data_IF_819946847719
#
_entry.id   IF_819946847719
#
_cell.length_a   1.000
_cell.length_b   1.000
_cell.length_c   1.000
_cell.angle_alpha   90.00
_cell.angle_beta   90.00
_cell.angle_gamma   90.00
#
_symmetry.space_group_name_H-M   'P 1'
#
loop_
_entity.id
_entity.type
_entity.pdbx_description
1 polymer ?
#
# COMPACT_ATOMS: atom_id res chain seq x y z
N UNK A 1 -5.85 7.13 12.66
CA UNK A 1 -6.51 5.55 13.12
C UNK A 1 -6.11 4.46 13.77
N UNK A 2 -6.59 3.51 14.05
CA UNK A 2 -6.19 3.35 15.48
C UNK A 2 -4.67 2.03 14.91
N UNK A 3 -3.81 2.44 14.66
CA UNK A 3 -2.52 1.41 14.48
C UNK A 3 -1.65 0.71 15.42
N UNK A 4 -1.74 1.01 16.34
CA UNK A 4 -1.51 0.34 18.06
C UNK A 4 -2.80 -0.29 18.15
N UNK A 5 -4.10 -0.75 18.17
CA UNK A 5 -4.81 -2.00 18.89
C UNK A 5 -4.27 -2.91 19.64
N UNK A 6 -3.15 -3.73 19.34
CA UNK A 6 -2.58 -4.67 19.79
C UNK A 6 -0.81 -4.56 19.78
N UNK A 7 -0.29 -5.49 20.94
CA UNK A 7 1.01 -5.11 20.47
C UNK A 7 1.77 -5.56 19.72
N UNK A 8 1.07 -6.48 18.53
CA UNK A 8 2.16 -7.20 17.19
C UNK A 8 1.64 -6.26 16.43
N UNK A 9 0.23 -5.44 16.43
CA UNK A 9 0.34 -5.03 14.63
C UNK A 9 1.05 -2.79 15.38
N UNK A 10 0.96 -2.59 16.25
CA UNK A 10 2.08 -1.34 16.88
C UNK A 10 3.39 -1.45 16.79
N UNK A 11 4.21 -3.29 17.23
CA UNK A 11 5.07 -3.11 16.51
C UNK A 11 5.84 -3.49 15.09
N UNK A 12 4.61 -4.06 14.47
CA UNK A 12 4.84 -3.47 12.83
C UNK A 12 4.75 -2.28 12.39
N UNK A 13 3.88 -2.16 12.71
CA UNK A 13 3.86 -0.31 12.47
C UNK A 13 4.95 0.98 12.42
N UNK A 14 5.31 0.64 13.63
CA UNK A 14 6.28 1.65 14.68
C UNK A 14 7.56 1.24 13.91
N UNK A 15 7.95 -0.28 13.50
CA UNK A 15 9.04 -0.70 12.72
C UNK A 15 8.54 0.36 10.94
N UNK A 16 7.91 0.04 10.51
CA UNK A 16 7.56 0.64 9.34
C UNK A 16 7.75 2.10 8.84
N UNK A 17 7.66 2.64 10.32
CA UNK A 17 7.28 4.00 10.39
C UNK A 17 9.30 4.56 10.16
N UNK A 18 10.13 3.51 11.00
CA UNK A 18 11.63 3.74 11.02
C UNK A 18 11.98 3.54 9.94
N UNK A 19 11.75 2.62 9.45
CA UNK A 19 12.60 1.85 7.90
C UNK A 19 12.09 2.48 6.87
N UNK A 20 10.92 2.80 6.39
CA UNK A 20 10.65 4.05 5.16
C UNK A 20 10.02 5.21 6.04
N UNK A 21 10.84 6.39 6.56
CA UNK A 21 10.20 7.67 7.16
C UNK A 21 9.84 8.30 6.21
N UNK A 22 9.76 8.06 5.01
CA UNK A 22 8.93 9.42 4.10
C UNK A 22 7.67 8.92 3.71
N UNK A 23 7.39 8.06 3.89
CA UNK A 23 5.79 7.33 4.02
C UNK A 23 5.10 7.61 5.22
N UNK A 24 4.05 8.33 5.28
CA UNK A 24 3.38 8.38 6.43
C UNK A 24 2.05 7.38 6.34
N UNK A 25 2.67 5.76 7.06
CA UNK A 25 1.44 5.00 7.36
C UNK A 25 0.97 5.36 7.90
N UNK A 26 0.19 6.45 9.03
CA UNK A 26 -0.95 7.05 9.58
C UNK A 26 -2.14 7.43 8.92
N UNK A 27 -1.62 8.22 7.69
CA UNK A 27 -2.65 8.29 6.84
C UNK A 27 -2.74 7.48 6.30
N UNK A 28 -3.60 6.33 6.30
CA UNK A 28 -3.94 5.09 5.42
C UNK A 28 -5.49 4.88 6.29
N UNK A 29 -5.75 3.70 5.45
CA UNK A 29 -7.17 2.73 6.15
C UNK A 29 -6.42 1.89 6.74
N UNK A 30 -7.73 1.39 8.09
CA UNK A 30 -7.18 0.74 8.65
C UNK A 30 -6.55 -1.22 7.81
N UNK A 31 -5.68 -1.07 8.71
CA UNK A 31 -5.34 -2.96 8.66
C UNK A 31 -6.24 -3.62 7.71
N UNK A 32 -6.12 -4.31 6.75
CA UNK A 32 -6.66 -5.63 6.04
C UNK A 32 -5.82 -7.05 6.12
N UNK A 33 -6.57 -7.42 6.75
CA UNK A 33 -5.65 -9.47 6.85
C UNK A 33 -6.50 -10.18 5.93
N UNK A 34 -5.82 -10.60 5.25
CA UNK A 34 -6.95 -11.12 4.18
C UNK A 34 -6.06 -12.78 4.38
N UNK A 35 -7.14 -14.04 4.54
CA UNK A 35 -6.63 -15.27 4.80
C UNK A 35 -6.99 -16.13 3.01
N UNK A 36 -6.47 -16.60 2.78
CA UNK A 36 -6.41 -17.43 1.33
C UNK A 36 -6.09 -18.70 1.57
N UNK A 37 -7.31 -19.67 1.61
CA UNK A 37 -7.15 -21.15 1.74
C UNK A 37 -7.22 -21.51 0.60
N UNK A 38 -7.34 -22.83 0.14
CA UNK A 38 -6.95 -23.46 -1.09
C UNK A 38 -7.84 -22.97 -2.08
N UNK A 39 -7.74 -22.89 -3.51
CA UNK A 39 -8.54 -22.41 -4.55
C UNK A 39 -8.65 -20.55 -4.13
N UNK A 40 -8.40 -20.02 -2.74
CA UNK A 40 -8.45 -18.88 -2.73
C UNK A 40 -7.41 -17.54 -3.46
N UNK A 41 -7.96 -16.65 -3.96
CA UNK A 41 -7.62 -15.88 -4.56
C UNK A 41 -8.28 -14.54 -4.85
N UNK A 42 -7.71 -13.61 -5.60
CA UNK A 42 -8.35 -12.24 -6.23
C UNK A 42 -8.07 -12.30 -7.96
N UNK A 43 -9.03 -12.09 -8.51
CA UNK A 43 -8.88 -11.21 -9.78
C UNK A 43 -8.34 -10.21 -9.83
N UNK A 44 -7.70 -9.70 -10.96
CA UNK A 44 -6.61 -8.63 -11.23
C UNK A 44 -8.27 -7.39 -10.85
N UNK A 45 -7.08 -6.08 -9.85
CA UNK A 45 -8.32 -5.23 -9.27
C UNK A 45 -7.01 -3.85 -9.33
N UNK A 46 -7.80 -2.86 -9.07
CA UNK A 46 -7.56 -1.90 -8.87
C UNK A 46 -7.50 -1.10 -7.44
N UNK A 47 -7.01 -0.41 -6.82
CA UNK A 47 -6.87 -0.35 -5.08
C UNK A 47 -6.75 1.15 -5.13
N UNK A 48 -7.05 1.98 -5.77
CA UNK A 48 -7.87 3.37 -6.10
C UNK A 48 -8.82 3.09 -6.65
N UNK A 49 -9.38 4.56 -5.18
CA UNK A 49 -11.43 4.54 -5.24
C UNK A 49 -11.49 5.27 -6.27
N UNK A 50 -12.84 4.88 -6.87
CA UNK A 50 -13.10 6.27 -8.41
C UNK A 50 -14.11 6.92 -8.09
N UNK A 51 -13.65 7.97 -7.53
CA UNK A 51 -13.90 9.32 -6.97
C UNK A 51 -15.28 10.17 -6.96
N UNK A 52 -16.05 9.33 -8.29
CA UNK A 52 -17.15 9.57 -8.64
C UNK A 52 -18.37 9.02 -8.29
N UNK A 53 -17.86 7.69 -8.03
CA UNK A 53 -18.44 6.69 -6.96
C UNK A 53 -19.32 7.00 -5.58
N UNK A 54 -20.59 6.35 -4.84
CA UNK A 54 -20.77 6.47 -3.43
C UNK A 54 -19.63 5.86 -2.79
N UNK A 55 -18.59 4.99 -3.22
CA UNK A 55 -17.50 4.71 -2.44
C UNK A 55 -16.32 5.87 -2.18
N UNK A 56 -15.94 6.78 -3.23
CA UNK A 56 -15.70 7.66 -3.18
C UNK A 56 -16.23 9.60 -2.75
N UNK A 57 -17.34 8.83 -1.98
CA UNK A 57 -17.88 9.95 -1.19
C UNK A 57 -17.89 9.83 0.05
N UNK A 58 -17.24 8.71 0.81
CA UNK A 58 -16.97 8.20 2.14
C UNK A 58 -16.10 9.52 2.83
N UNK A 59 -16.21 9.56 4.02
CA UNK A 59 -15.79 10.43 5.03
C UNK A 59 -14.40 10.20 5.19
N UNK A 60 -13.51 8.76 5.14
CA UNK A 60 -12.09 8.93 4.93
C UNK A 60 -11.56 9.22 3.20
N UNK A 61 -11.94 8.85 2.40
CA UNK A 61 -11.72 10.05 1.11
C UNK A 61 -11.86 11.46 1.00
N UNK A 62 -13.17 11.63 1.49
CA UNK A 62 -13.15 13.53 1.68
C UNK A 62 -11.99 13.92 2.53
N UNK A 63 -11.68 12.62 3.66
CA UNK A 63 -10.77 13.73 4.55
C UNK A 63 -9.64 13.37 4.61
N UNK A 64 -8.75 12.42 3.60
CA UNK A 64 -7.52 11.84 3.47
C UNK A 64 -7.28 11.72 2.13
N UNK A 65 -8.05 11.88 0.99
CA UNK A 65 -8.00 11.58 -0.64
C UNK A 65 -8.31 10.34 -0.64
N UNK A 66 -7.73 10.13 -2.29
CA UNK A 66 -7.69 8.70 -2.84
C UNK A 66 -6.66 7.86 -2.27
N UNK A 67 -6.45 6.69 -2.42
CA UNK A 67 -5.48 5.85 -2.79
C UNK A 67 -4.43 5.77 -3.19
N UNK A 68 -3.29 6.65 -3.12
CA UNK A 68 -2.14 6.44 -3.56
C UNK A 68 -1.36 5.45 -3.41
N UNK A 69 -1.22 4.30 -2.77
CA UNK A 69 -0.26 3.54 -2.44
C UNK A 69 -0.61 2.36 -1.58
N UNK A 70 -0.10 1.00 -1.72
CA UNK A 70 -0.57 0.47 -1.11
C UNK A 70 0.42 -0.50 -0.56
N UNK A 71 0.77 -0.80 0.92
CA UNK A 71 1.74 -1.73 1.25
C UNK A 71 1.67 -2.85 1.89
N UNK A 72 1.82 -4.44 1.48
CA UNK A 72 1.43 -5.64 1.86
C UNK A 72 2.67 -5.66 2.25
N UNK A 73 2.48 -7.05 3.36
CA UNK A 73 3.31 -7.84 4.28
C UNK A 73 2.86 -9.12 4.39
N UNK A 74 3.39 -10.46 3.67
CA UNK A 74 2.92 -11.71 3.64
C UNK A 74 3.67 -12.41 5.45
N UNK A 75 2.58 -12.58 6.12
CA UNK A 75 2.26 -13.10 7.36
C UNK A 75 2.62 -14.62 7.05
N UNK A 76 2.20 -14.77 6.14
CA UNK A 76 2.17 -16.63 5.98
C UNK A 76 2.28 -16.98 4.37
N UNK A 77 3.11 -17.10 3.58
CA UNK A 77 3.64 -18.01 2.46
C UNK A 77 2.33 -19.39 2.30
N UNK A 78 1.99 -19.21 1.29
CA UNK A 78 1.22 -20.70 0.75
C UNK A 78 2.37 -22.30 0.34
N UNK A 79 2.27 -23.18 0.73
CA UNK A 79 3.03 -23.77 0.23
C UNK A 79 3.39 -24.03 -1.44
N UNK A 80 2.25 -23.79 -2.03
CA UNK A 80 2.18 -23.78 -3.21
C UNK A 80 0.79 -22.58 -3.84
N UNK A 81 1.50 -21.92 -5.12
CA UNK A 81 0.64 -20.88 -6.10
C UNK A 81 0.12 -19.95 -4.79
N UNK A 82 -0.45 -18.79 -4.74
CA UNK A 82 -0.94 -18.24 -3.56
C UNK A 82 0.12 -16.65 -4.04
N UNK A 83 0.98 -16.59 -5.39
CA UNK A 83 1.56 -15.55 -5.64
C UNK A 83 0.61 -14.18 -6.05
N UNK A 84 1.78 -13.00 -5.63
CA UNK A 84 0.89 -11.82 -6.00
C UNK A 84 1.34 -11.71 -7.55
N UNK A 85 0.26 -10.40 -8.12
CA UNK A 85 0.26 -10.48 -9.55
C UNK A 85 -0.02 -9.18 -10.32
N UNK A 86 1.10 -8.41 -11.30
CA UNK A 86 1.13 -7.65 -11.96
C UNK A 86 0.97 -7.75 -13.19
N UNK A 87 -0.77 -8.13 -13.77
CA UNK A 87 -0.62 -8.60 -15.39
C UNK A 87 -0.13 -7.67 -16.82
N UNK A 88 -0.92 -6.49 -16.17
CA UNK A 88 0.11 -5.37 -17.22
C UNK A 88 1.23 -4.91 -17.25
N UNK A 89 2.04 -5.63 -16.59
CA UNK A 89 3.65 -5.45 -16.67
C UNK A 89 4.16 -6.98 -16.70
N UNK A 90 3.37 -8.24 -16.96
CA UNK A 90 3.49 -8.93 -16.98
C UNK A 90 4.68 -9.84 -15.64
N UNK A 91 4.53 -9.21 -14.30
CA UNK A 91 5.21 -9.57 -13.39
C UNK A 91 4.53 -10.74 -12.63
N UNK A 92 4.85 -11.33 -11.75
CA UNK A 92 4.47 -12.28 -11.00
C UNK A 92 5.64 -12.24 -9.55
N UNK A 93 5.04 -12.21 -8.27
CA UNK A 93 6.07 -12.32 -7.14
C UNK A 93 5.35 -13.12 -6.21
N UNK A 94 6.32 -14.11 -5.74
CA UNK A 94 6.38 -14.89 -4.96
C UNK A 94 7.09 -14.91 -3.71
N UNK A 95 6.21 -14.36 -2.69
CA UNK A 95 6.46 -13.35 -1.38
C UNK A 95 6.96 -14.42 -0.33
N UNK A 96 8.22 -14.11 0.53
CA UNK A 96 8.15 -14.92 1.31
C UNK A 96 7.70 -14.32 3.02
N UNK A 97 7.48 -15.32 4.08
CA UNK A 97 6.94 -14.69 5.50
C UNK A 97 8.30 -13.34 5.98
N UNK A 98 7.37 -12.38 6.75
CA UNK A 98 8.11 -11.01 6.44
C UNK A 98 8.33 -10.45 5.23
N UNK A 99 8.55 -10.37 4.59
CA UNK A 99 8.85 -9.79 2.68
C UNK A 99 7.35 -8.57 3.08
N UNK A 100 7.60 -7.81 2.84
CA UNK A 100 7.26 -6.15 2.09
C UNK A 100 7.41 -5.63 0.53
N UNK A 101 6.20 -5.70 0.39
CA UNK A 101 5.42 -5.03 -1.13
C UNK A 101 4.93 -3.92 -1.32
N UNK A 102 5.28 -3.13 -1.91
CA UNK A 102 4.34 -1.97 -2.10
C UNK A 102 4.62 -1.22 -3.90
N UNK A 103 3.53 -0.91 -3.95
CA UNK A 103 3.37 -0.46 -5.22
C UNK A 103 2.36 1.40 -5.14
N UNK A 104 2.30 1.71 -6.33
CA UNK A 104 1.47 2.88 -6.37
C UNK A 104 0.33 2.56 -7.25
N UNK A 105 -0.80 3.38 -6.91
CA UNK A 105 -2.25 3.23 -7.55
C UNK A 105 -2.45 4.42 -8.00
N UNK A 106 -1.64 5.35 -8.09
CA UNK A 106 -1.54 6.69 -8.70
C UNK A 106 -0.24 6.95 -9.26
N UNK A 107 0.04 8.12 -10.21
CA UNK A 107 1.17 9.14 -10.17
C UNK A 107 1.52 9.75 -9.24
N UNK A 108 2.39 10.62 -9.50
CA UNK A 108 2.89 12.33 -8.58
C UNK A 108 1.91 13.23 -9.04
N UNK A 109 1.12 13.07 -9.95
CA UNK A 109 0.40 14.55 -10.42
C UNK A 109 -1.22 13.84 -10.56
N UNK A 110 -1.13 12.72 -9.33
CA UNK A 110 -2.56 11.80 -9.00
C UNK A 110 -3.65 11.69 -9.67
N UNK A 111 -2.72 11.21 -11.12
CA UNK A 111 -3.33 10.29 -12.10
C UNK A 111 -3.57 9.28 -12.35
N UNK A 112 -4.69 8.24 -12.17
CA UNK A 112 -4.53 6.75 -11.65
C UNK A 112 -3.25 6.06 -12.66
N UNK A 113 -2.91 4.60 -11.70
CA UNK A 113 -1.90 4.33 -11.95
C UNK A 113 -2.27 2.94 -12.50
N UNK A 114 -2.90 2.74 -13.87
CA UNK A 114 -3.80 1.89 -15.07
C UNK A 114 -2.47 0.61 -15.23
N UNK A 115 -1.24 0.47 -14.88
CA UNK A 115 -0.40 -0.60 -14.83
C UNK A 115 -0.03 -1.09 -13.78
N UNK A 116 -0.64 -0.79 -12.42
CA UNK A 116 -0.57 -1.48 -11.31
C UNK A 116 -2.14 -1.99 -11.13
N UNK A 117 -2.65 -2.58 -12.00
CA UNK A 117 -3.90 -3.61 -11.73
C UNK A 117 -3.21 -5.01 -11.43
N UNK A 118 -3.59 -5.43 -10.39
CA UNK A 118 -2.57 -6.38 -9.12
C UNK A 118 -3.81 -7.74 -8.45
N UNK A 119 -3.24 -8.97 -8.63
CA UNK A 119 -4.15 -10.03 -8.29
C UNK A 119 -3.74 -11.05 -7.41
N UNK A 120 -4.51 -11.95 -6.50
CA UNK A 120 -3.12 -12.90 -5.98
C UNK A 120 -3.64 -14.22 -7.14
N UNK A 121 -2.66 -14.82 -7.19
CA UNK A 121 -3.00 -16.36 -7.72
C UNK A 121 -3.56 -17.39 -6.38
N UNK A 122 -4.59 -18.10 -7.11
CA UNK A 122 -5.21 -19.35 -6.61
C UNK A 122 -3.87 -19.77 -5.54
N UNK A 123 -4.30 -19.95 -4.68
CA UNK A 123 -3.76 -20.80 -3.22
C UNK A 123 -4.10 -22.14 -3.78
N UNK A 124 -2.73 -23.12 -4.59
CA UNK A 124 -2.64 -24.11 -4.73
C UNK A 124 -2.56 -25.36 -3.87
N UNK A 125 -1.85 -25.07 -2.73
CA UNK A 125 -1.93 -25.96 -1.50
C UNK A 125 -1.41 -24.94 -0.29
N UNK A 126 -1.79 -25.43 1.18
CA UNK A 126 -1.57 -24.95 2.08
C UNK A 126 -3.14 -22.96 2.17
N UNK A 127 -2.24 -22.59 2.91
CA UNK A 127 -2.84 -21.33 3.54
C UNK A 127 -1.57 -19.93 3.00
N UNK A 128 -2.12 -19.00 2.80
CA UNK A 128 -1.50 -17.50 2.89
C UNK A 128 -2.00 -16.58 3.42
N UNK A 129 -1.40 -15.88 4.35
CA UNK A 129 -1.94 -14.55 4.77
C UNK A 129 -1.02 -13.49 4.73
N UNK A 130 -1.91 -12.56 4.32
CA UNK A 130 -1.15 -10.91 4.00
C UNK A 130 -2.02 -10.24 4.80
N UNK A 131 -1.53 -9.12 5.29
CA UNK A 131 -1.90 -7.85 5.79
C UNK A 131 -1.51 -6.67 4.84
N UNK A 132 -2.29 -5.45 4.60
CA UNK A 132 -2.33 -4.86 3.61
C UNK A 132 -2.64 -3.32 4.39
N UNK A 133 -1.95 -2.31 4.23
CA UNK A 133 -2.33 -0.89 4.00
C UNK A 133 -2.42 -0.25 3.17
N UNK A 134 -4.03 0.61 2.81
CA UNK A 134 -4.10 1.51 1.53
C UNK A 134 -3.72 2.87 2.43
N UNK A 135 -2.65 3.00 1.63
CA UNK A 135 -1.89 4.93 1.83
C UNK A 135 -2.76 5.63 1.34
N UNK A 136 -3.47 7.06 1.91
CA UNK A 136 -3.87 7.63 1.90
C UNK A 136 -3.42 8.85 1.24
N UNK A 137 -3.70 9.45 -0.05
CA UNK A 137 -2.44 10.61 -0.74
C UNK A 137 -2.30 11.93 0.42
N UNK A 138 -3.33 12.71 1.09
CA UNK A 138 -3.03 13.62 1.74
C UNK A 138 -1.89 13.86 2.79
N UNK A 139 -1.14 14.61 2.55
CA UNK A 139 0.18 14.43 3.63
C UNK A 139 1.31 13.83 3.51
N UNK A 140 1.36 12.96 2.58
CA UNK A 140 2.27 12.39 2.29
C UNK A 140 3.34 12.92 1.53
N UNK A 141 4.74 12.88 1.96
CA UNK A 141 5.90 13.43 1.87
C UNK A 141 6.27 13.35 0.42
N UNK A 142 5.89 11.79 -0.79
CA UNK A 142 6.64 11.58 -1.64
C UNK A 142 5.70 11.98 -2.68
N UNK A 143 4.77 12.67 -2.17
CA UNK A 143 3.55 13.45 -3.11
C UNK A 143 3.96 14.90 -3.49
N UNK A 144 4.66 15.43 -2.29
CA UNK A 144 5.06 16.69 -1.79
C UNK A 144 6.14 17.21 -2.40
N UNK A 145 7.21 16.07 -2.69
CA UNK A 145 8.65 16.05 -3.01
C UNK A 145 8.93 15.23 -4.16
N UNK A 146 7.91 15.39 -5.45
CA UNK A 146 7.72 14.96 -6.68
C UNK A 146 8.44 15.79 -7.50
N UNK A 147 9.12 15.42 -8.77
CA UNK A 147 10.14 16.00 -9.56
C UNK A 147 9.21 16.92 -10.74
N UNK A 148 9.22 17.88 -11.22
CA UNK A 148 8.32 18.74 -12.16
C UNK A 148 7.77 17.71 -13.45
N UNK A 149 8.13 16.96 -13.33
CA UNK A 149 7.84 16.54 -14.37
C UNK A 149 6.85 15.40 -14.42
N UNK A 150 6.22 15.05 -13.15
CA UNK A 150 4.94 14.30 -12.51
C UNK A 150 5.96 12.77 -11.87
N UNK A 151 6.77 12.58 -12.02
CA UNK A 151 7.64 11.46 -11.26
C UNK A 151 7.81 11.49 -9.94
N UNK A 152 7.60 10.38 -9.11
CA UNK A 152 8.42 10.08 -7.94
C UNK A 152 9.43 10.49 -7.57
N UNK A 153 9.77 10.84 -6.46
CA UNK A 153 11.13 11.15 -5.88
C UNK A 153 11.60 10.22 -4.70
N UNK A 154 12.12 8.69 -5.67
CA UNK A 154 12.51 7.75 -5.19
C UNK A 154 13.51 7.74 -3.84
N UNK A 155 14.62 8.64 -4.08
CA UNK A 155 15.95 8.50 -3.60
C UNK A 155 15.17 9.49 -2.36
N UNK A 156 14.30 10.04 -2.10
CA UNK A 156 13.86 10.31 -0.87
C UNK A 156 12.93 9.10 0.42
N UNK A 157 13.15 7.81 -0.14
CA UNK A 157 12.69 6.69 0.47
C UNK A 157 13.88 6.34 1.28
N UNK A 158 15.25 6.69 1.22
CA UNK A 158 16.36 5.87 1.22
C UNK A 158 17.52 7.14 2.06
N UNK A 159 16.97 8.13 1.53
CA UNK A 159 17.57 9.13 2.07
C UNK A 159 16.56 10.34 1.79
N UNK A 160 15.60 10.80 2.98
CA UNK A 160 14.90 11.69 3.50
C UNK A 160 15.61 12.84 3.42
N UNK A 161 14.67 13.93 3.00
CA UNK A 161 15.04 15.69 3.05
C UNK A 161 14.28 15.79 4.43
N UNK A 162 15.14 16.01 5.65
CA UNK A 162 14.66 16.48 6.78
C UNK A 162 13.58 17.94 6.75
N UNK A 163 13.81 18.41 5.48
CA UNK A 163 13.12 19.78 5.24
C UNK A 163 11.62 19.64 5.27
N UNK A 164 11.16 18.49 4.32
CA UNK A 164 9.83 17.62 4.12
C UNK A 164 9.71 17.11 5.38
N UNK A 165 10.15 16.63 6.04
CA UNK A 165 9.64 15.61 7.51
C UNK A 165 9.07 16.41 8.76
N UNK A 166 9.52 18.07 8.49
CA UNK A 166 8.46 18.80 9.58
C UNK A 166 7.38 19.75 9.17
N UNK A 167 7.10 19.52 8.03
CA UNK A 167 5.88 20.27 7.32
C UNK A 167 4.63 19.23 7.44
N UNK A 168 4.70 17.96 7.78
CA UNK A 168 3.87 17.28 8.23
C UNK A 168 2.71 17.46 10.00
N UNK A 169 3.99 17.97 10.21
CA UNK A 169 3.22 18.48 12.05
C UNK A 169 2.87 19.89 11.86
N UNK A 170 1.01 20.39 11.04
CA UNK A 170 0.42 20.94 10.77
C UNK A 170 -0.98 20.97 9.94
N UNK A 171 -1.69 20.58 10.56
CA UNK A 171 -2.66 20.74 9.79
C UNK A 171 -4.21 19.91 10.99
#
# INVERSE_FOLDING_TARGET
MAHTGTKGTTLVFKRLQRFIPFIDFATSDPWQVLVFEEGGHFAPRFEYININSTEGQDNLTKKYGNRFASFSITLKKAEKGGDHLFPSIEKRYELEVGDGMMWHNMDATREEEYLMAHGDCPVENGEKITATLRLREHGQYLLLSAWPDGYYDYGMLVHPDLKFLRMTKGG
#
